data_IF_981628150894
#
_entry.id   IF_981628150894
#
_cell.length_a   1.000
_cell.length_b   1.000
_cell.length_c   1.000
_cell.angle_alpha   90.00
_cell.angle_beta   90.00
_cell.angle_gamma   90.00
#
_symmetry.space_group_name_H-M   'P 1'
#
loop_
_entity.id
_entity.type
_entity.pdbx_description
1 polymer ?
#
# COMPACT_ATOMS: atom_id res chain seq x y z
N UNK A 1 16.50 34.24 3.84
CA UNK A 1 15.00 33.90 3.50
C UNK A 1 14.72 31.93 3.11
N UNK A 2 14.03 31.21 3.91
CA UNK A 2 13.97 29.98 3.93
C UNK A 2 12.28 30.04 2.87
N UNK A 3 12.34 29.71 2.06
CA UNK A 3 11.11 29.51 1.01
C UNK A 3 10.11 28.26 2.09
N UNK A 4 9.14 28.96 2.15
CA UNK A 4 8.14 28.02 2.62
C UNK A 4 7.58 27.50 1.56
N UNK A 5 8.27 26.44 1.90
CA UNK A 5 7.41 25.56 0.85
C UNK A 5 6.13 24.80 1.12
N UNK A 6 5.40 25.54 0.52
CA UNK A 6 3.72 25.43 0.49
C UNK A 6 3.76 23.37 0.89
N UNK A 7 3.66 23.05 1.83
CA UNK A 7 3.35 21.70 2.40
C UNK A 7 2.39 20.72 1.70
N UNK A 8 2.30 20.43 0.28
CA UNK A 8 1.29 19.43 0.25
C UNK A 8 0.65 18.59 0.61
N UNK A 9 -0.74 18.49 1.24
CA UNK A 9 -1.45 17.67 2.01
C UNK A 9 -1.31 16.55 1.57
N UNK A 10 -1.65 15.26 2.26
CA UNK A 10 -1.46 13.99 2.57
C UNK A 10 -2.58 13.55 2.95
N UNK A 11 -2.92 12.57 2.07
CA UNK A 11 -4.31 11.22 2.76
C UNK A 11 -3.36 9.83 3.29
N UNK A 12 -3.72 9.98 4.24
CA UNK A 12 -2.99 8.03 4.54
C UNK A 12 -3.84 7.43 4.70
N UNK A 13 -3.90 6.19 4.05
CA UNK A 13 -5.41 5.41 3.68
C UNK A 13 -5.09 4.49 4.52
N UNK A 14 -5.57 3.84 5.77
CA UNK A 14 -5.63 3.06 6.38
C UNK A 14 -7.15 1.47 6.68
N UNK A 15 -6.59 0.79 6.28
CA UNK A 15 -7.73 -0.55 6.14
C UNK A 15 -7.38 -0.92 7.57
N UNK A 16 -8.38 -0.89 8.36
CA UNK A 16 -8.52 -1.94 9.64
C UNK A 16 -9.69 -2.96 9.55
N UNK A 17 -8.95 -4.28 10.36
CA UNK A 17 -9.96 -5.54 10.34
C UNK A 17 -9.09 -6.79 11.27
N UNK A 18 -9.75 -6.94 12.65
CA UNK A 18 -9.22 -7.49 13.44
C UNK A 18 -7.46 -7.34 13.66
N UNK A 19 -7.38 -6.21 14.01
CA UNK A 19 -6.10 -5.70 14.24
C UNK A 19 -5.39 -5.51 15.25
N UNK A 20 -6.19 -5.68 16.66
CA UNK A 20 -5.84 -5.29 17.77
C UNK A 20 -4.41 -5.46 18.17
N UNK A 21 -3.98 -6.34 17.87
CA UNK A 21 -1.91 -5.94 18.17
C UNK A 21 -0.97 -5.62 17.32
N UNK A 22 -1.91 -5.16 16.40
CA UNK A 22 -0.98 -4.01 15.06
C UNK A 22 -0.92 -2.64 15.26
N UNK A 23 -2.44 -2.62 15.38
CA UNK A 23 -3.12 -1.26 14.65
C UNK A 23 -2.32 -0.11 15.75
N UNK A 24 -2.55 -0.08 16.88
CA UNK A 24 -1.64 0.53 17.76
C UNK A 24 0.14 1.33 17.00
N UNK A 25 0.73 -0.07 16.83
CA UNK A 25 2.14 0.58 16.27
C UNK A 25 1.88 1.43 15.13
N UNK A 26 1.25 0.62 14.47
CA UNK A 26 1.23 1.39 12.55
C UNK A 26 0.41 2.97 13.03
N UNK A 27 -0.78 3.00 13.64
CA UNK A 27 -0.51 4.74 13.72
C UNK A 27 0.12 5.26 14.45
N UNK A 28 1.07 4.95 15.39
CA UNK A 28 1.81 6.09 16.06
C UNK A 28 3.11 5.59 15.32
N UNK A 29 3.89 4.89 14.42
CA UNK A 29 4.57 5.52 12.74
C UNK A 29 4.40 6.11 11.96
N UNK A 30 3.15 6.65 12.11
CA UNK A 30 2.38 7.82 11.68
C UNK A 30 2.41 8.85 12.43
N UNK A 31 2.00 9.06 13.37
CA UNK A 31 2.43 10.26 14.38
C UNK A 31 3.47 10.36 14.65
N UNK A 32 4.90 9.80 14.63
CA UNK A 32 5.56 10.15 14.39
C UNK A 32 6.30 10.79 13.41
N UNK A 33 5.77 10.93 12.02
CA UNK A 33 5.75 11.35 10.95
C UNK A 33 6.51 12.60 10.64
N UNK A 34 7.99 13.30 10.34
CA UNK A 34 8.46 14.38 10.25
C UNK A 34 7.92 15.46 9.56
N UNK A 35 7.20 15.00 8.56
CA UNK A 35 6.35 16.01 7.68
C UNK A 35 4.89 15.95 8.41
N UNK A 36 4.49 16.74 8.70
CA UNK A 36 3.33 17.38 9.49
C UNK A 36 1.97 17.40 9.08
N UNK A 37 2.16 17.86 7.67
CA UNK A 37 0.52 18.42 6.77
C UNK A 37 0.13 16.58 5.96
N UNK A 38 -0.51 16.13 6.65
CA UNK A 38 -0.70 15.00 6.28
C UNK A 38 -2.40 14.55 7.65
N UNK A 39 -3.16 13.78 6.61
CA UNK A 39 -4.54 13.28 7.62
C UNK A 39 -4.56 11.69 7.57
N UNK A 40 -4.71 10.98 8.51
CA UNK A 40 -5.14 10.06 8.67
C UNK A 40 -6.21 9.30 8.54
N UNK A 41 -6.95 8.41 7.30
CA UNK A 41 -8.17 8.18 6.86
C UNK A 41 -8.20 6.53 7.29
N UNK A 42 -8.60 6.08 8.65
CA UNK A 42 -9.09 4.71 8.77
C UNK A 42 -10.29 4.17 8.49
N UNK A 43 -10.71 2.92 7.86
CA UNK A 43 -12.18 2.39 7.64
C UNK A 43 -11.53 1.28 8.32
N UNK A 44 -12.40 0.61 9.47
CA UNK A 44 -12.67 -0.29 10.36
C UNK A 44 -13.40 -1.33 9.71
N UNK A 45 -13.19 -2.33 9.09
CA UNK A 45 -13.94 -3.19 8.27
C UNK A 45 -14.79 -4.20 9.04
N UNK A 46 -15.75 -3.91 9.99
CA UNK A 46 -16.60 -4.34 11.41
C UNK A 46 -15.78 -5.06 12.25
N UNK A 47 -14.67 -4.79 12.42
CA UNK A 47 -13.50 -5.34 13.42
C UNK A 47 -14.57 -6.11 14.93
N UNK A 48 -13.57 -6.75 15.81
CA UNK A 48 -14.09 -6.80 17.20
C UNK A 48 -14.01 -5.87 17.82
N UNK A 49 -15.00 -5.90 18.93
CA UNK A 49 -14.84 -4.95 20.45
C UNK A 49 -13.28 -4.36 20.65
N UNK A 50 -12.61 -5.30 20.46
CA UNK A 50 -10.93 -4.96 21.23
C UNK A 50 -10.44 -4.20 19.94
N UNK A 51 -10.29 -4.25 18.71
CA UNK A 51 -9.81 -3.52 17.81
C UNK A 51 -10.51 -2.30 17.84
N UNK A 52 -11.77 -2.02 18.20
CA UNK A 52 -12.80 -0.97 18.09
C UNK A 52 -12.20 0.25 18.92
N UNK A 53 -12.01 -0.52 20.40
CA UNK A 53 -11.80 0.52 21.37
C UNK A 53 -10.74 0.67 21.39
N UNK A 54 -9.62 -0.07 20.68
CA UNK A 54 -8.39 0.71 20.60
C UNK A 54 -8.45 2.24 19.40
N UNK A 55 -9.63 1.90 18.40
CA UNK A 55 -9.43 2.71 17.46
C UNK A 55 -10.13 4.01 18.14
N UNK A 56 -11.06 3.94 18.66
CA UNK A 56 -11.66 5.02 19.44
C UNK A 56 -10.67 5.53 20.54
N UNK A 57 -9.58 5.21 20.82
CA UNK A 57 -8.30 6.16 21.74
C UNK A 57 -7.81 7.11 20.78
N UNK A 58 -8.24 7.12 19.56
CA UNK A 58 -7.18 8.14 18.55
C UNK A 58 -8.44 8.78 18.12
N UNK A 59 -9.63 8.78 18.41
CA UNK A 59 -10.95 9.57 17.81
C UNK A 59 -10.86 11.09 18.38
N UNK A 60 -9.91 11.43 19.68
CA UNK A 60 -9.97 12.75 19.58
C UNK A 60 -8.82 13.92 18.59
N UNK A 61 -7.86 12.78 18.16
CA UNK A 61 -6.81 13.37 17.33
C UNK A 61 -7.55 14.11 16.15
N UNK A 62 -7.22 14.97 15.91
CA UNK A 62 -7.83 16.12 14.81
C UNK A 62 -7.19 15.49 13.52
N UNK A 63 -6.08 14.97 13.66
CA UNK A 63 -5.81 14.68 12.16
C UNK A 63 -5.99 13.45 11.52
N UNK A 64 -6.95 12.34 12.90
CA UNK A 64 -7.42 11.20 12.59
C UNK A 64 -8.85 11.55 12.29
N UNK A 65 -9.00 10.83 10.92
CA UNK A 65 -10.96 10.16 10.76
C UNK A 65 -10.87 8.93 10.97
N UNK A 66 -12.19 8.67 11.57
CA UNK A 66 -11.62 6.87 11.70
C UNK A 66 -13.55 6.76 11.33
N UNK A 67 -13.88 5.54 10.24
CA UNK A 67 -14.95 5.50 9.77
C UNK A 67 -14.93 3.81 10.12
N UNK A 68 -16.15 2.92 10.86
CA UNK A 68 -16.25 1.82 11.17
C UNK A 68 -17.29 1.20 10.54
N UNK A 69 -17.39 0.70 10.18
CA UNK A 69 -18.49 -0.12 9.37
C UNK A 69 -19.05 -1.29 9.90
N UNK A 70 -20.63 -1.87 9.77
CA UNK A 70 -20.73 -2.60 10.62
C UNK A 70 -20.50 -4.29 9.79
N UNK A 71 -19.99 -4.20 8.62
CA UNK A 71 -19.71 -5.73 8.78
C UNK A 71 -18.83 -6.00 7.63
N UNK A 72 -17.72 -6.75 7.53
CA UNK A 72 -16.73 -6.31 6.70
C UNK A 72 -17.22 -6.71 5.26
N UNK A 73 -16.33 -5.85 4.41
CA UNK A 73 -16.83 -5.65 2.94
C UNK A 73 -15.34 -5.77 1.95
N UNK A 74 -14.17 -5.77 2.46
CA UNK A 74 -12.87 -6.40 2.31
C UNK A 74 -11.87 -4.89 2.52
N UNK A 75 -10.64 -4.67 2.34
CA UNK A 75 -9.71 -3.90 1.87
C UNK A 75 -9.69 -3.32 1.01
N UNK A 76 -10.32 -3.98 -0.10
CA UNK A 76 -10.89 -2.88 -1.41
C UNK A 76 -11.84 -1.85 -1.29
N UNK A 77 -12.49 -2.48 -0.56
CA UNK A 77 -13.67 -1.30 -0.18
C UNK A 77 -13.41 -0.39 0.86
N UNK A 78 -12.74 -0.94 1.71
CA UNK A 78 -12.02 0.39 2.69
C UNK A 78 -11.20 1.05 2.22
N UNK A 79 -10.52 1.04 1.57
CA UNK A 79 -9.62 1.30 0.32
C UNK A 79 -9.97 2.96 -0.50
N UNK A 80 -11.20 2.25 -1.01
CA UNK A 80 -11.98 3.10 -1.99
C UNK A 80 -12.91 4.09 -1.48
N UNK A 81 -13.19 3.95 -0.12
CA UNK A 81 -14.16 4.75 0.99
C UNK A 81 -12.99 5.71 1.46
N UNK A 82 -12.24 5.32 1.89
CA UNK A 82 -11.53 6.13 2.37
C UNK A 82 -10.58 7.65 1.67
N UNK A 83 -10.54 6.61 0.50
CA UNK A 83 -9.93 7.96 -0.71
C UNK A 83 -11.17 8.53 -1.22
N UNK A 84 -12.12 8.22 -1.36
CA UNK A 84 -13.41 8.85 -1.59
C UNK A 84 -13.24 10.08 0.01
N UNK A 85 -13.34 9.92 0.93
CA UNK A 85 -13.83 10.79 2.10
C UNK A 85 -12.34 11.83 2.23
N UNK A 86 -11.31 11.75 1.50
CA UNK A 86 -10.04 12.50 1.44
C UNK A 86 -10.58 13.84 0.36
N UNK A 87 -9.52 14.53 0.23
CA UNK A 87 -9.24 15.87 -0.56
C UNK A 87 -7.55 16.04 -0.52
N UNK A 88 -6.66 15.22 -0.10
CA UNK A 88 -5.54 15.53 -0.38
C UNK A 88 -4.97 15.95 -1.63
N UNK A 89 -3.85 16.48 -1.48
CA UNK A 89 -2.96 16.52 -2.77
C UNK A 89 -2.56 15.27 -3.12
N UNK A 90 -1.78 14.46 -2.38
CA UNK A 90 -1.40 13.05 -2.41
C UNK A 90 -2.11 12.09 -1.20
N UNK A 91 -1.81 10.58 -1.90
CA UNK A 91 -2.43 9.92 -0.86
C UNK A 91 -1.33 8.86 -0.72
N UNK A 92 -1.33 8.61 0.32
CA UNK A 92 -0.26 7.50 0.82
C UNK A 92 -1.36 5.77 1.37
N UNK A 93 -0.39 4.90 1.23
CA UNK A 93 -0.79 3.84 1.60
C UNK A 93 -0.32 3.13 2.46
N UNK A 94 -0.65 2.47 3.70
CA UNK A 94 -0.52 1.73 4.76
C UNK A 94 -1.56 0.38 5.46
N UNK A 95 -1.25 -0.69 5.65
CA UNK A 95 -1.42 -2.23 6.40
C UNK A 95 -1.87 -1.37 7.29
N UNK A 96 -2.58 -2.09 8.67
CA UNK A 96 -2.81 -2.05 9.97
C UNK A 96 -1.59 -2.93 10.57
N UNK A 97 -0.56 -3.55 9.86
CA UNK A 97 0.29 -4.55 10.57
C UNK A 97 1.54 -3.75 10.08
N UNK A 98 2.25 -2.73 9.01
CA UNK A 98 3.34 -2.40 8.55
C UNK A 98 3.37 -0.99 9.35
N UNK A 99 4.82 -0.83 9.47
CA UNK A 99 5.65 0.22 10.15
C UNK A 99 6.02 1.42 8.83
N UNK A 100 5.78 2.68 9.74
CA UNK A 100 6.83 3.41 8.57
C UNK A 100 7.73 4.14 9.47
N UNK A 101 9.32 4.46 8.50
CA UNK A 101 10.35 5.13 9.43
C UNK A 101 9.77 6.55 9.39
N UNK A 102 10.15 7.45 10.46
CA UNK A 102 9.69 8.71 11.08
C UNK A 102 9.94 9.49 9.90
N UNK A 103 10.91 9.75 8.97
CA UNK A 103 11.28 10.29 7.83
C UNK A 103 10.52 9.73 6.42
N UNK A 104 9.72 9.01 6.69
CA UNK A 104 9.22 8.57 5.21
C UNK A 104 8.48 9.36 4.39
N UNK A 105 7.37 10.16 4.77
CA UNK A 105 6.52 11.22 4.10
C UNK A 105 7.66 12.50 3.35
N UNK A 106 8.81 12.90 4.73
CA UNK A 106 9.39 14.14 3.81
C UNK A 106 10.08 13.28 3.07
N UNK A 107 10.47 12.09 3.16
CA UNK A 107 12.13 11.77 1.94
C UNK A 107 10.93 11.87 0.74
N UNK A 108 9.93 10.85 0.74
CA UNK A 108 9.10 10.52 -0.46
C UNK A 108 8.69 11.76 -1.17
N UNK A 109 8.04 12.42 -0.22
CA UNK A 109 7.32 13.60 -1.10
C UNK A 109 8.48 14.50 -1.85
N UNK A 110 9.27 14.96 -0.82
CA UNK A 110 10.53 15.79 -1.64
C UNK A 110 10.96 14.77 -2.77
N UNK A 111 11.07 13.77 -2.99
CA UNK A 111 11.78 12.98 -4.23
C UNK A 111 10.38 13.27 -5.16
N UNK A 112 9.53 12.79 -5.26
CA UNK A 112 7.95 13.34 -5.99
C UNK A 112 8.11 14.81 -6.24
N UNK A 113 8.38 15.44 -5.61
CA UNK A 113 8.04 16.93 -5.99
C UNK A 113 9.91 17.53 -6.81
N UNK A 114 10.56 17.10 -6.66
CA UNK A 114 12.00 17.41 -6.91
C UNK A 114 11.89 17.05 -8.96
N UNK A 115 11.17 15.69 -8.47
CA UNK A 115 11.27 15.33 -10.01
C UNK A 115 9.85 15.09 -10.68
N UNK A 116 9.39 16.01 -10.05
CA UNK A 116 7.58 15.63 -10.51
C UNK A 116 6.83 14.84 -11.14
N UNK A 117 7.19 13.34 -10.46
CA UNK A 117 6.60 12.17 -10.29
C UNK A 117 5.60 12.13 -9.84
N UNK A 118 4.86 11.43 -10.64
CA UNK A 118 3.07 11.28 -9.93
C UNK A 118 2.71 9.73 -9.74
N UNK A 119 3.58 8.85 -9.31
CA UNK A 119 3.26 7.55 -8.85
C UNK A 119 4.88 7.30 -8.00
N UNK A 120 5.31 7.01 -6.93
CA UNK A 120 6.26 6.49 -6.27
C UNK A 120 6.29 5.52 -5.05
N UNK A 121 6.96 4.73 -5.20
CA UNK A 121 7.41 3.70 -3.64
C UNK A 121 8.82 3.70 -3.20
N UNK A 122 8.77 2.43 -2.25
CA UNK A 122 10.26 2.56 -1.64
C UNK A 122 10.67 0.92 -1.99
N UNK A 123 11.93 0.96 -1.50
CA UNK A 123 12.30 0.04 -0.80
C UNK A 123 11.65 -0.58 0.30
N UNK A 124 11.47 -1.44 0.99
CA UNK A 124 11.14 -2.12 2.48
C UNK A 124 12.17 -3.53 3.16
N UNK A 125 11.55 -3.40 4.31
CA UNK A 125 11.80 -4.83 4.85
C UNK A 125 10.87 -5.39 5.40
N UNK A 126 11.11 -7.11 4.96
CA UNK A 126 9.94 -7.48 5.97
C UNK A 126 10.52 -8.03 7.30
N UNK A 127 9.44 -8.55 8.14
CA UNK A 127 9.78 -8.73 9.51
C UNK A 127 8.36 -10.02 9.30
N UNK A 128 8.72 -11.03 10.79
CA UNK A 128 7.94 -11.86 10.99
C UNK A 128 7.93 -11.28 12.68
N UNK A 129 6.39 -10.84 13.10
CA UNK A 129 6.67 -11.48 14.26
C UNK A 129 6.88 -11.92 15.47
N UNK A 130 7.50 -13.36 15.48
CA UNK A 130 8.34 -14.02 16.26
C UNK A 130 9.39 -14.08 15.50
N UNK A 131 9.98 -12.93 14.99
CA UNK A 131 11.45 -13.02 14.97
C UNK A 131 12.18 -11.65 15.04
N UNK A 132 13.36 -11.64 15.07
CA UNK A 132 13.93 -9.86 15.09
C UNK A 132 14.66 -9.58 13.89
N UNK A 133 15.05 -10.91 12.92
CA UNK A 133 15.29 -10.90 11.56
C UNK A 133 14.87 -10.01 10.72
N UNK A 134 14.91 -8.90 9.77
CA UNK A 134 14.84 -8.64 8.66
C UNK A 134 15.23 -8.39 7.67
N UNK A 135 14.44 -9.00 6.58
CA UNK A 135 15.08 -9.23 5.26
C UNK A 135 14.71 -8.04 4.53
N UNK A 136 16.12 -7.07 4.08
CA UNK A 136 15.67 -6.12 2.47
C UNK A 136 15.09 -6.61 1.49
N UNK A 137 14.28 -5.46 1.30
CA UNK A 137 13.90 -6.40 0.09
C UNK A 137 13.80 -4.84 -1.12
N UNK A 138 14.73 -5.22 -2.05
CA UNK A 138 15.35 -3.96 -3.15
C UNK A 138 14.50 -4.13 -4.18
N UNK A 139 13.55 -3.49 -5.04
CA UNK A 139 12.91 -3.17 -5.79
C UNK A 139 13.56 -2.14 -6.71
N UNK A 140 13.05 -2.93 -8.35
CA UNK A 140 13.88 -1.99 -9.26
C UNK A 140 12.86 -1.09 -9.14
N UNK A 141 14.27 -0.11 -9.52
CA UNK A 141 14.07 1.92 -9.73
C UNK A 141 13.23 2.05 -10.56
N UNK A 142 12.83 1.37 -11.35
CA UNK A 142 11.40 2.19 -12.05
C UNK A 142 10.81 0.93 -13.01
N UNK A 143 9.10 1.23 -12.74
CA UNK A 143 7.99 0.08 -13.16
C UNK A 143 7.63 1.33 -14.11
N UNK A 144 7.18 0.50 -15.16
CA UNK A 144 6.06 0.72 -16.13
C UNK A 144 5.28 -0.65 -16.19
N UNK A 145 4.08 -0.42 -16.52
CA UNK A 145 3.01 -1.43 -16.36
C UNK A 145 3.10 -2.94 -17.15
N UNK A 146 4.18 -2.99 -18.17
CA UNK A 146 4.79 -4.20 -18.65
C UNK A 146 6.03 -4.93 -17.89
N UNK A 147 6.73 -4.32 -16.93
CA UNK A 147 7.80 -4.50 -15.96
C UNK A 147 6.87 -4.58 -14.72
N UNK A 148 5.78 -4.11 -14.22
CA UNK A 148 5.01 -4.52 -12.78
C UNK A 148 4.13 -5.80 -13.21
N UNK A 149 3.73 -6.08 -14.43
CA UNK A 149 3.10 -7.21 -14.52
C UNK A 149 3.87 -8.47 -14.40
N UNK A 150 5.29 -8.34 -14.39
CA UNK A 150 6.52 -9.35 -14.82
C UNK A 150 6.94 -9.69 -13.24
N UNK A 151 6.97 -8.22 -12.45
CA UNK A 151 7.45 -8.73 -11.02
C UNK A 151 6.62 -8.37 -9.58
N UNK A 152 5.55 -7.43 -9.47
CA UNK A 152 4.85 -7.09 -8.23
C UNK A 152 5.39 -6.87 -7.19
N UNK A 153 6.62 -6.12 -7.33
CA UNK A 153 7.49 -5.51 -6.29
C UNK A 153 6.97 -4.75 -5.39
N UNK A 154 6.16 -3.66 -5.85
CA UNK A 154 5.65 -2.60 -5.09
C UNK A 154 4.53 -2.65 -4.15
N UNK A 155 5.08 -3.21 -2.36
CA UNK A 155 4.31 -3.04 -2.00
C UNK A 155 3.35 -1.99 -1.26
N UNK A 156 2.26 -2.12 -1.16
CA UNK A 156 0.60 -1.58 -0.84
C UNK A 156 1.17 0.04 -0.04
N UNK A 157 1.96 -0.38 1.07
CA UNK A 157 2.57 0.46 2.06
C UNK A 157 3.72 1.39 2.12
N UNK A 158 3.91 1.11 0.61
CA UNK A 158 5.52 1.69 -0.01
C UNK A 158 5.23 2.86 -0.98
N UNK A 159 3.94 2.77 -1.26
CA UNK A 159 3.41 4.04 -2.35
C UNK A 159 2.66 4.84 -1.79
N UNK A 160 3.12 6.15 -2.49
CA UNK A 160 2.94 7.73 -2.75
C UNK A 160 2.21 7.62 -3.94
N UNK A 161 1.06 8.56 -4.45
CA UNK A 161 0.49 8.52 -5.86
C UNK A 161 0.04 10.06 -5.33
N UNK A 162 -0.03 10.85 -6.64
CA UNK A 162 -0.40 12.19 -6.96
C UNK A 162 -1.98 11.85 -7.18
N UNK A 163 -3.08 12.74 -6.13
CA UNK A 163 -4.70 12.14 -6.19
C UNK A 163 -4.98 12.95 -7.92
N UNK A 164 -4.86 13.78 -8.76
CA UNK A 164 -5.30 13.83 -9.85
C UNK A 164 -5.08 12.63 -10.76
N UNK A 165 -3.84 11.78 -10.52
CA UNK A 165 -3.79 10.52 -10.82
C UNK A 165 -4.90 9.75 -10.43
N UNK A 166 -5.07 9.00 -9.21
CA UNK A 166 -5.57 7.99 -8.65
C UNK A 166 -7.13 8.47 -9.11
N UNK A 167 -7.66 9.82 -9.30
CA UNK A 167 -8.98 10.29 -9.62
C UNK A 167 -9.72 9.05 -10.60
N UNK A 168 -10.46 8.59 -10.35
CA UNK A 168 -11.55 7.75 -10.92
C UNK A 168 -10.86 6.08 -11.23
N UNK A 169 -9.60 5.79 -10.37
CA UNK A 169 -9.24 4.60 -10.13
C UNK A 169 -10.22 3.41 -9.11
N UNK A 170 -9.58 2.58 -9.07
CA UNK A 170 -10.57 1.98 -7.83
C UNK A 170 -10.00 0.85 -7.51
N UNK A 171 -10.02 0.44 -6.85
CA UNK A 171 -9.08 -0.87 -5.82
C UNK A 171 -10.42 -1.95 -6.57
N UNK A 172 -9.81 -3.02 -7.39
CA UNK A 172 -10.94 -3.72 -7.61
C UNK A 172 -11.98 -4.65 -6.43
N UNK A 173 -13.23 -5.30 -7.26
CA UNK A 173 -13.85 -5.82 -5.84
C UNK A 173 -13.35 -7.38 -5.72
N UNK A 174 -12.23 -8.04 -6.49
CA UNK A 174 -11.29 -9.12 -6.14
C UNK A 174 -11.32 -9.55 -4.76
N UNK A 175 -11.69 -10.85 -4.87
CA UNK A 175 -11.53 -11.35 -3.50
C UNK A 175 -10.29 -11.49 -2.86
N UNK A 176 -9.21 -11.59 -3.73
CA UNK A 176 -7.59 -10.58 -3.53
C UNK A 176 -6.96 -10.26 -4.52
N UNK A 177 -5.84 -9.60 -4.13
CA UNK A 177 -4.97 -9.19 -5.23
C UNK A 177 -5.64 -7.61 -5.95
N UNK A 178 -6.46 -7.07 -5.24
CA UNK A 178 -7.32 -6.25 -5.60
C UNK A 178 -6.01 -4.32 -5.55
N UNK A 179 -5.02 -4.64 -4.86
CA UNK A 179 -4.05 -4.19 -5.08
C UNK A 179 -3.03 -4.06 -6.53
N UNK A 180 -3.43 -5.35 -7.01
CA UNK A 180 -2.31 -5.84 -8.05
C UNK A 180 -3.12 -4.37 -8.90
N UNK A 181 -4.41 -5.46 -8.94
CA UNK A 181 -5.49 -4.43 -10.06
C UNK A 181 -4.85 -3.09 -10.23
N UNK A 182 -5.26 -2.43 -8.69
CA UNK A 182 -5.45 -1.15 -9.00
C UNK A 182 -3.74 -0.18 -8.99
N UNK A 183 -2.77 -1.02 -8.88
CA UNK A 183 -0.99 -0.45 -9.42
C UNK A 183 -1.49 -1.27 -10.79
N UNK A 184 -1.62 -1.89 -11.51
CA UNK A 184 -1.95 -2.02 -13.08
C UNK A 184 -2.58 -0.76 -13.28
N UNK A 185 -3.65 -0.64 -13.18
CA UNK A 185 -4.36 0.69 -13.82
C UNK A 185 -3.56 2.23 -13.71
N UNK A 186 -3.46 2.51 -12.24
CA UNK A 186 -2.22 3.65 -12.07
C UNK A 186 -1.49 3.59 -13.34
N UNK A 187 0.18 2.33 -13.29
CA UNK A 187 0.86 2.39 -14.00
C UNK A 187 -0.01 2.59 -15.87
N UNK A 188 -0.85 2.06 -16.39
CA UNK A 188 -1.68 2.32 -17.44
C UNK A 188 -1.72 4.17 -17.80
N UNK A 189 -2.24 4.47 -16.42
CA UNK A 189 -2.84 6.05 -16.99
C UNK A 189 -1.55 7.19 -17.00
N UNK A 190 -0.38 6.27 -16.15
CA UNK A 190 0.41 7.49 -15.24
C UNK A 190 2.15 7.07 -16.48
N UNK A 191 1.97 6.02 -16.97
CA UNK A 191 3.35 5.24 -17.33
C UNK A 191 4.28 4.85 -16.74
N UNK A 192 4.81 5.10 -15.25
CA UNK A 192 5.72 4.96 -14.73
C UNK A 192 5.67 5.33 -13.14
N UNK A 193 6.20 4.36 -12.62
CA UNK A 193 6.15 4.33 -10.92
C UNK A 193 7.71 4.12 -10.61
N UNK A 194 8.18 5.11 -9.46
CA UNK A 194 9.68 5.37 -9.45
C UNK A 194 10.20 5.15 -7.95
N UNK A 195 10.95 3.98 -7.66
CA UNK A 195 11.84 3.57 -6.57
C UNK A 195 12.33 4.99 -5.79
N UNK A 196 11.85 5.37 -5.00
CA UNK A 196 12.97 5.88 -3.80
C UNK A 196 13.75 4.72 -3.55
N UNK A 197 15.31 4.68 -3.32
CA UNK A 197 15.84 3.84 -3.27
C UNK A 197 15.97 3.50 -1.60
N UNK A 198 15.73 3.41 -0.10
CA UNK A 198 15.68 3.61 0.99
C UNK A 198 14.46 2.55 1.07
N UNK A 199 14.73 1.77 2.36
CA UNK A 199 14.09 1.42 3.04
C UNK A 199 12.74 2.07 4.19
N UNK A 200 12.04 2.29 3.60
CA UNK A 200 11.17 3.79 4.73
C UNK A 200 9.48 2.63 5.11
N UNK A 201 9.28 1.38 4.93
CA UNK A 201 8.74 0.68 5.49
C UNK A 201 9.30 -0.67 6.01
N UNK A 202 8.54 -1.03 7.04
CA UNK A 202 8.45 -2.80 7.47
C UNK A 202 7.34 -3.27 7.62
N UNK A 203 7.59 -4.11 6.37
CA UNK A 203 6.28 -5.18 6.24
C UNK A 203 6.47 -6.35 7.05
N UNK A 204 5.14 -6.33 7.54
CA UNK A 204 4.93 -7.89 8.34
C UNK A 204 4.44 -8.71 7.53
N UNK A 205 5.04 -9.81 7.87
CA UNK A 205 4.62 -11.13 7.04
C UNK A 205 3.90 -12.05 8.30
N UNK A 206 2.79 -12.21 7.97
CA UNK A 206 1.77 -13.15 8.88
C UNK A 206 1.97 -14.35 8.18
N UNK A 207 1.83 -15.61 9.32
CA UNK A 207 1.53 -16.83 8.98
C UNK A 207 0.22 -17.38 8.01
N UNK A 208 -0.79 -17.05 8.85
CA UNK A 208 -2.61 -16.81 8.13
C UNK A 208 -3.13 -15.35 8.09
N UNK A 209 -2.00 -14.21 6.70
CA UNK A 209 -2.39 -13.47 6.23
C UNK A 209 -2.98 -14.14 4.47
N UNK A 210 -3.83 -12.95 3.97
CA UNK A 210 -4.26 -13.57 2.69
C UNK A 210 -3.54 -13.88 1.60
N UNK A 211 -2.65 -13.36 1.55
CA UNK A 211 -1.18 -13.59 0.52
C UNK A 211 -0.41 -14.38 0.92
N UNK A 212 -0.78 -15.62 2.35
CA UNK A 212 0.09 -16.71 2.40
C UNK A 212 0.10 -18.02 1.57
N UNK A 213 -1.15 -17.65 1.15
CA UNK A 213 -1.04 -19.26 -0.14
C UNK A 213 -0.62 -18.23 -1.51
N UNK A 214 0.21 -19.07 -2.28
CA UNK A 214 0.67 -18.59 -3.21
C UNK A 214 0.33 -19.36 -4.36
N UNK A 215 -0.42 -20.05 -4.18
CA UNK A 215 -1.13 -21.06 -5.36
C UNK A 215 -2.73 -20.12 -5.70
N UNK A 216 -3.23 -19.95 -4.80
CA UNK A 216 -4.13 -19.01 -4.64
C UNK A 216 -3.73 -17.35 -5.30
N UNK A 217 -2.99 -17.25 -4.73
CA UNK A 217 -2.44 -15.47 -4.95
C UNK A 217 -2.46 -15.63 -6.66
N UNK A 218 -1.41 -16.65 -7.18
CA UNK A 218 -1.05 -16.48 -8.60
C UNK A 218 -2.21 -17.01 -9.82
N UNK A 219 -3.30 -17.49 -9.43
CA UNK A 219 -4.74 -17.80 -9.60
C UNK A 219 -5.55 -16.49 -10.06
N UNK A 220 -5.39 -15.74 -8.75
CA UNK A 220 -6.05 -14.51 -9.06
C UNK A 220 -5.41 -13.32 -9.63
N UNK A 221 -4.30 -13.16 -10.06
CA UNK A 221 -3.20 -12.62 -10.62
C UNK A 221 -3.98 -13.20 -12.28
N UNK A 222 -3.69 -14.35 -12.88
CA UNK A 222 -4.00 -14.96 -13.77
C UNK A 222 -5.34 -14.28 -14.26
N UNK A 223 -6.34 -14.72 -13.58
CA UNK A 223 -7.85 -14.15 -13.42
C UNK A 223 -8.22 -12.52 -13.56
N UNK A 224 -7.13 -11.66 -12.99
CA UNK A 224 -7.48 -10.29 -12.95
C UNK A 224 -6.76 -10.22 -14.32
N UNK A 225 -5.85 -10.54 -14.67
CA UNK A 225 -4.88 -10.30 -15.87
C UNK A 225 -5.85 -10.74 -17.21
N UNK A 226 -6.51 -12.19 -17.49
CA UNK A 226 -7.33 -12.50 -18.06
C UNK A 226 -8.24 -11.61 -17.95
N UNK A 227 -9.47 -10.69 -17.06
CA UNK A 227 -10.58 -10.56 -17.43
C UNK A 227 -10.69 -8.94 -17.47
N UNK A 228 -9.76 -8.32 -16.56
CA UNK A 228 -9.62 -7.17 -16.44
C UNK A 228 -9.02 -6.21 -17.13
N UNK A 229 -7.24 -7.01 -17.09
CA UNK A 229 -6.34 -6.40 -17.88
C UNK A 229 -5.99 -6.55 -19.41
N UNK A 230 -7.16 -7.82 -19.70
CA UNK A 230 -7.29 -8.34 -20.94
C UNK A 230 -6.24 -9.08 -22.03
N UNK A 231 -5.60 -10.15 -20.87
CA UNK A 231 -4.12 -10.17 -21.77
C UNK A 231 -5.13 -11.68 -22.41
N UNK A 232 -3.85 -11.93 -23.12
CA UNK A 232 -4.05 -13.03 -24.05
C UNK A 232 -3.30 -13.96 -23.59
N UNK A 233 -3.62 -15.61 -23.61
CA UNK A 233 -2.80 -16.68 -23.03
C UNK A 233 -1.74 -16.59 -22.50
N UNK A 234 -0.39 -16.32 -23.70
CA UNK A 234 0.85 -16.31 -24.06
C UNK A 234 1.07 -14.95 -22.69
N UNK A 235 0.78 -13.85 -23.12
CA UNK A 235 0.89 -13.06 -22.24
C UNK A 235 0.93 -13.45 -20.81
N UNK A 236 -0.48 -14.01 -20.82
CA UNK A 236 -0.65 -14.45 -19.03
C UNK A 236 0.21 -15.18 -18.86
N UNK A 237 0.69 -16.29 -19.29
CA UNK A 237 1.51 -17.42 -19.01
C UNK A 237 2.92 -16.98 -18.45
N UNK A 238 3.49 -16.32 -19.28
CA UNK A 238 4.42 -15.46 -19.05
C UNK A 238 4.66 -14.57 -17.73
N UNK A 239 3.62 -13.22 -17.47
CA UNK A 239 3.62 -13.01 -16.54
C UNK A 239 3.68 -13.63 -15.22
N UNK A 240 2.52 -14.98 -15.19
CA UNK A 240 2.57 -15.64 -14.42
C UNK A 240 4.36 -16.61 -13.54
N UNK A 241 4.65 -16.90 -14.31
CA UNK A 241 5.89 -17.19 -14.97
C UNK A 241 7.00 -16.63 -14.34
N UNK A 242 7.19 -15.34 -14.44
CA UNK A 242 8.37 -14.32 -14.19
C UNK A 242 7.52 -14.10 -12.57
N UNK A 243 6.32 -13.68 -12.35
CA UNK A 243 6.22 -13.17 -10.92
C UNK A 243 6.23 -14.97 -10.31
N UNK A 244 6.37 -15.90 -10.54
CA UNK A 244 6.70 -16.50 -9.59
C UNK A 244 8.32 -16.77 -9.54
N UNK A 245 9.02 -16.47 -10.21
CA UNK A 245 10.74 -16.79 -10.16
C UNK A 245 10.99 -15.36 -9.44
N UNK A 246 10.41 -14.18 -9.65
CA UNK A 246 10.62 -13.15 -9.13
C UNK A 246 10.04 -13.34 -7.72
N UNK A 247 9.04 -13.50 -7.19
CA UNK A 247 8.80 -14.53 -5.74
C UNK A 247 9.92 -14.93 -4.90
N UNK A 248 9.91 -16.30 -5.81
CA UNK A 248 11.24 -17.16 -5.15
C UNK A 248 12.91 -16.64 -5.12
N UNK A 249 13.17 -15.78 -6.03
CA UNK A 249 14.24 -14.71 -5.74
C UNK A 249 14.52 -13.76 -4.41
N UNK A 250 13.06 -13.13 -3.96
CA UNK A 250 13.10 -12.40 -3.08
C UNK A 250 12.48 -13.13 -1.93
N UNK A 251 11.61 -13.85 -1.75
CA UNK A 251 11.34 -14.54 -0.21
C UNK A 251 11.96 -16.11 -0.01
N UNK A 252 12.67 -16.80 -1.22
CA UNK A 252 13.09 -18.26 -1.37
C UNK A 252 11.78 -19.42 -1.62
N UNK A 253 12.29 -20.59 -0.96
CA UNK A 253 11.34 -21.89 -1.55
C UNK A 253 10.35 -21.50 0.52
N UNK A 254 9.28 -21.34 0.41
CA UNK A 254 8.74 -21.11 1.40
C UNK A 254 7.96 -22.33 1.98
#
# INVERSE_FOLDING_TARGET
MKKKTNSQSVAIILPSYNSSDTISASINSILNQTYTNWKLIIVDDGSDEITKNILLKYKKNKKIKIFFLKKNKGAAYCRNLAIKKSKSYYIAFIDSDDLWQKNKLNLQINFMQKNSYFFTYTNYKTFKSDSRKKKTILTPGKFNFNAFVKNTSIATSTMIVKRSTADNIKFSNTKICEDYYYKCQLLKKIGNAYCYPVCLTEYQIRKNSLQSNRIRNLYWIWKINKTLNRFNILKNLMSIFLISLNSLKKYGFR
#
